data_IF_303034615968
#
_entry.id   IF_303034615968
#
_cell.length_a   1.000
_cell.length_b   1.000
_cell.length_c   1.000
_cell.angle_alpha   90.00
_cell.angle_beta   90.00
_cell.angle_gamma   90.00
#
_symmetry.space_group_name_H-M   'P 1'
#
loop_
_entity.id
_entity.type
_entity.pdbx_description
1 polymer ?
#
# COMPACT_ATOMS: atom_id res chain seq x y z
N UNK A 1 -11.73 -7.51 -7.96
CA UNK A 1 -11.03 -6.51 -7.55
C UNK A 1 -9.61 -7.44 -7.02
N UNK A 2 -8.81 -7.22 -7.43
CA UNK A 2 -6.99 -8.10 -7.11
C UNK A 2 -6.72 -7.49 -6.45
N UNK A 3 -6.28 -5.61 -6.06
CA UNK A 3 -5.61 -5.02 -5.31
C UNK A 3 -5.90 -5.11 -3.93
N UNK A 4 -7.33 -5.46 -3.77
CA UNK A 4 -8.02 -5.33 -2.13
C UNK A 4 -7.04 -6.56 -1.62
N UNK A 5 -7.55 -8.02 -2.22
CA UNK A 5 -7.21 -9.30 -1.77
C UNK A 5 -5.12 -9.16 -1.60
N UNK A 6 -4.48 -8.16 -2.87
CA UNK A 6 -3.03 -8.43 -2.43
C UNK A 6 -2.68 -7.28 -1.28
N UNK A 7 -3.23 -6.26 -0.88
CA UNK A 7 -2.67 -5.82 -0.29
C UNK A 7 -3.30 -6.65 1.28
N UNK A 8 -4.73 -7.01 1.26
CA UNK A 8 -4.77 -8.21 2.79
C UNK A 8 -3.55 -9.13 2.79
N UNK A 9 -2.94 -9.21 2.12
CA UNK A 9 -1.48 -9.85 1.86
C UNK A 9 -0.23 -9.67 2.10
N UNK A 10 -0.33 -8.48 2.47
CA UNK A 10 0.81 -7.49 2.42
C UNK A 10 1.73 -6.77 1.49
N UNK A 11 1.10 -7.75 0.27
CA UNK A 11 1.99 -7.00 -1.37
C UNK A 11 2.04 -5.54 -0.90
N UNK A 12 2.53 -4.90 -1.66
CA UNK A 12 3.04 -3.66 -1.57
C UNK A 12 3.02 -3.02 -2.98
N UNK A 13 2.17 -1.85 -3.45
CA UNK A 13 1.74 -1.21 -4.42
C UNK A 13 2.43 0.24 -4.63
N UNK A 14 3.06 0.61 -5.63
CA UNK A 14 3.90 1.75 -5.90
C UNK A 14 5.04 2.21 -7.14
N UNK A 15 5.52 3.16 -6.72
CA UNK A 15 6.72 3.36 -8.47
C UNK A 15 8.13 4.14 -7.31
N UNK A 16 8.98 3.01 -8.15
CA UNK A 16 10.38 3.55 -7.32
C UNK A 16 10.99 4.63 -7.50
N UNK A 17 10.76 5.00 -8.74
CA UNK A 17 10.70 6.37 -9.79
C UNK A 17 10.09 7.70 -8.83
N UNK A 18 9.03 7.70 -8.32
CA UNK A 18 8.38 8.84 -7.43
C UNK A 18 8.50 8.57 -5.98
N UNK A 19 9.00 7.58 -5.50
CA UNK A 19 9.25 7.28 -3.97
C UNK A 19 7.52 6.95 -3.19
N UNK A 20 6.54 6.45 -4.50
CA UNK A 20 5.47 6.56 -3.77
C UNK A 20 4.99 5.31 -3.54
N UNK A 21 4.26 5.03 -2.41
CA UNK A 21 4.03 3.62 -1.85
C UNK A 21 2.78 3.21 -1.08
N UNK A 22 1.40 2.20 -1.43
CA UNK A 22 0.52 2.01 -0.52
C UNK A 22 0.70 0.60 -0.06
N UNK A 23 0.22 0.18 0.94
CA UNK A 23 0.55 -0.77 1.61
C UNK A 23 -0.03 -1.39 2.91
N UNK A 24 -0.74 -2.36 3.54
CA UNK A 24 -1.43 -2.77 4.47
C UNK A 24 -0.38 -3.00 5.77
N UNK A 25 -0.25 -2.11 6.61
CA UNK A 25 0.82 -2.77 7.96
C UNK A 25 -0.21 -4.13 8.33
N UNK A 26 0.92 -5.20 9.02
CA UNK A 26 0.71 -6.36 9.38
C UNK A 26 -0.19 -6.55 10.38
N UNK A 27 -0.32 -4.96 10.94
CA UNK A 27 -0.75 -4.73 12.64
C UNK A 27 -2.49 -4.80 12.06
N UNK A 28 -2.64 -4.58 10.58
CA UNK A 28 -4.57 -4.17 10.20
C UNK A 28 -5.08 -5.55 9.22
N UNK A 29 -4.11 -6.58 9.32
CA UNK A 29 -4.16 -7.90 8.79
C UNK A 29 -5.37 -8.38 9.25
N UNK A 30 -6.63 -8.95 8.85
CA UNK A 30 -7.89 -9.30 9.35
C UNK A 30 -8.38 -8.53 10.32
N UNK A 31 -8.76 -7.34 10.54
CA UNK A 31 -9.35 -6.18 10.79
C UNK A 31 -10.62 -5.87 10.50
N UNK A 32 -11.80 -5.40 10.81
CA UNK A 32 -12.84 -5.46 10.36
C UNK A 32 -12.71 -3.90 9.31
N UNK A 33 -12.24 -2.94 10.08
CA UNK A 33 -11.91 -2.02 9.15
C UNK A 33 -10.75 -0.99 8.91
N UNK A 34 -9.54 -2.24 8.09
CA UNK A 34 -8.28 -1.90 7.73
C UNK A 34 -8.02 -0.80 7.52
N UNK A 35 -6.57 -0.19 8.24
CA UNK A 35 -5.80 1.02 7.15
C UNK A 35 -5.04 0.85 6.64
N UNK A 36 -4.55 1.57 5.47
CA UNK A 36 -3.30 1.33 4.68
C UNK A 36 -2.43 2.46 5.16
N UNK A 37 -1.28 2.09 4.83
CA UNK A 37 -0.16 3.37 4.09
C UNK A 37 0.06 3.67 3.20
N UNK A 38 -0.30 4.97 2.90
CA UNK A 38 0.48 5.66 2.06
C UNK A 38 1.46 6.63 2.09
N UNK A 39 3.08 6.21 1.52
CA UNK A 39 3.72 6.73 1.49
C UNK A 39 4.15 7.97 0.31
N UNK A 40 4.70 8.97 0.53
CA UNK A 40 5.01 10.11 -0.53
C UNK A 40 6.24 11.20 -0.37
N UNK A 41 7.40 11.15 -1.03
CA UNK A 41 8.10 12.14 -0.05
C UNK A 41 8.76 11.99 1.09
N UNK A 42 8.86 10.61 1.47
CA UNK A 42 9.59 10.24 3.28
C UNK A 42 8.00 10.55 4.41
N UNK A 43 7.14 10.99 3.89
CA UNK A 43 5.74 11.22 4.74
C UNK A 43 4.77 9.70 4.59
N UNK A 44 4.30 9.76 5.64
CA UNK A 44 3.36 8.81 5.68
C UNK A 44 1.71 9.12 6.31
N UNK A 45 0.94 8.42 5.66
CA UNK A 45 -0.52 8.87 6.09
C UNK A 45 -1.16 7.19 6.14
N UNK A 46 -2.32 7.48 7.37
CA UNK A 46 -3.01 6.29 7.14
C UNK A 46 -3.68 6.70 6.20
N UNK A 47 -4.43 6.02 5.27
CA UNK A 47 -5.64 5.89 3.94
C UNK A 47 -6.36 4.37 4.01
N UNK A 48 -7.78 4.98 4.01
CA UNK A 48 -8.54 3.83 4.57
C UNK A 48 -8.74 3.01 2.69
N UNK A 49 -9.31 1.54 2.94
CA UNK A 49 -9.12 0.80 1.77
C UNK A 49 -9.36 1.32 0.67
N UNK A 50 -10.56 2.27 0.89
CA UNK A 50 -11.23 2.76 -0.53
C UNK A 50 -10.55 3.61 -1.48
N UNK A 51 -9.72 4.99 0.15
CA UNK A 51 -8.82 5.80 -0.80
C UNK A 51 -7.33 5.10 -1.13
N UNK A 52 -7.13 3.95 -0.13
CA UNK A 52 -5.47 3.24 -0.66
C UNK A 52 -6.07 2.97 -2.45
N UNK A 53 -7.42 2.58 -3.24
CA UNK A 53 -7.21 1.17 -4.30
C UNK A 53 -7.83 2.82 -5.40
N UNK A 54 -7.95 3.90 -4.65
CA UNK A 54 -8.20 5.08 -5.12
C UNK A 54 -6.68 5.70 -6.07
N UNK A 55 -5.86 5.67 -4.78
CA UNK A 55 -4.47 6.40 -4.68
C UNK A 55 -3.91 5.01 -6.13
N UNK A 56 -3.89 3.64 -5.82
CA UNK A 56 -2.98 3.00 -6.94
C UNK A 56 -3.52 3.23 -7.70
N UNK A 57 -5.14 3.03 -8.52
CA UNK A 57 -5.84 3.59 -9.92
C UNK A 57 -4.81 5.14 -10.53
N UNK A 58 -5.39 5.78 -9.50
CA UNK A 58 -5.03 7.17 -9.79
C UNK A 58 -3.40 7.48 -10.67
N UNK A 59 -2.79 7.24 -9.50
CA UNK A 59 -1.01 7.64 -9.52
C UNK A 59 -0.90 6.11 -10.26
N UNK A 60 -1.50 5.51 -10.53
CA UNK A 60 -1.20 3.67 -11.66
C UNK A 60 0.42 2.94 -10.83
N UNK A 61 -0.13 3.39 -9.62
CA UNK A 61 1.16 2.08 -8.89
C UNK A 61 0.93 0.72 -8.96
N UNK A 62 2.00 0.03 -8.96
CA UNK A 62 1.91 -1.30 -9.71
C UNK A 62 2.73 -2.11 -8.48
N UNK A 63 3.03 -3.83 -8.32
CA UNK A 63 3.10 -4.37 -7.75
C UNK A 63 4.96 -3.75 -7.64
N UNK A 64 5.49 -3.51 -6.23
CA UNK A 64 6.89 -3.19 -6.46
C UNK A 64 7.86 -4.02 -5.05
N UNK A 65 8.57 -3.83 -5.10
CA UNK A 65 9.96 -4.28 -3.79
C UNK A 65 10.30 -2.93 -3.43
N UNK A 66 9.82 -2.37 -2.00
CA UNK A 66 9.98 -1.26 -0.79
C UNK A 66 11.21 -1.57 -0.86
N UNK A 67 12.43 -0.28 -0.90
CA UNK A 67 13.46 -0.36 -1.02
C UNK A 67 13.77 -0.81 0.81
N UNK A 68 13.16 -0.16 1.93
CA UNK A 68 12.86 -0.57 3.38
C UNK A 68 12.31 -1.85 3.57
N UNK A 69 11.22 -2.33 2.83
CA UNK A 69 10.33 -2.96 3.42
C UNK A 69 10.48 -4.32 2.59
N UNK A 70 11.07 -4.55 1.59
CA UNK A 70 11.03 -5.84 0.64
C UNK A 70 9.83 -5.57 -0.27
N UNK A 71 9.45 -7.20 -0.37
CA UNK A 71 8.50 -7.43 -1.05
C UNK A 71 6.91 -7.55 -0.31
N UNK A 72 6.46 -7.65 0.56
CA UNK A 72 5.99 -7.83 1.71
C UNK A 72 6.14 -6.49 2.70
N UNK A 73 4.95 -6.02 3.42
CA UNK A 73 4.93 -5.19 4.34
C UNK A 73 4.65 -6.09 5.85
N UNK A 74 4.49 -7.54 5.45
CA UNK A 74 4.51 -8.19 6.52
C UNK A 74 5.60 -9.30 6.63
#
# INVERSE_FOLDING_TARGET
>A
MIAIAELKTGVIFGDNNTCEYVYMPASEIGVENPLCVYENNGQRSDVDLSEALRLIRVRALRQVKHPVLGSSSC
#
